data_IF_682232075707
#
_entry.id   IF_682232075707
#
_cell.length_a   1.000
_cell.length_b   1.000
_cell.length_c   1.000
_cell.angle_alpha   90.00
_cell.angle_beta   90.00
_cell.angle_gamma   90.00
#
_symmetry.space_group_name_H-M   'P 1'
#
loop_
_entity.id
_entity.type
_entity.pdbx_description
1 polymer ?
#
# COMPACT_ATOMS: atom_id res chain seq x y z
N UNK A 1 3.52 42.03 -75.09
CA UNK A 1 3.59 40.14 -75.60
C UNK A 1 4.99 39.43 -75.07
N UNK A 2 3.97 38.24 -75.61
CA UNK A 2 5.34 36.42 -75.31
C UNK A 2 4.98 36.50 -73.46
N UNK A 3 4.03 35.60 -73.65
CA UNK A 3 3.82 34.07 -73.43
C UNK A 3 4.62 33.29 -72.50
N UNK A 4 4.53 32.39 -71.77
CA UNK A 4 5.14 31.37 -71.44
C UNK A 4 3.93 30.84 -69.67
N UNK A 5 3.52 29.43 -69.80
CA UNK A 5 3.61 27.97 -70.11
C UNK A 5 2.76 27.08 -69.01
N UNK A 6 1.99 26.59 -69.76
CA UNK A 6 1.83 25.13 -68.58
C UNK A 6 0.82 24.91 -67.81
N UNK A 7 -0.28 24.01 -68.14
CA UNK A 7 -1.17 23.09 -67.79
C UNK A 7 -0.78 22.81 -66.56
N UNK A 8 -0.97 22.24 -66.00
CA UNK A 8 -1.72 20.93 -65.19
C UNK A 8 -2.52 20.57 -64.27
N UNK A 9 -3.11 20.01 -63.63
CA UNK A 9 -3.71 18.66 -62.88
C UNK A 9 -3.83 18.48 -61.57
N UNK A 10 -5.30 18.38 -61.56
CA UNK A 10 -5.98 17.73 -60.37
C UNK A 10 -4.95 16.66 -59.63
N UNK A 11 -4.82 16.94 -58.14
CA UNK A 11 -4.58 16.26 -57.25
C UNK A 11 -5.20 16.10 -56.47
N UNK A 12 -6.13 15.11 -56.20
CA UNK A 12 -6.96 14.74 -54.55
C UNK A 12 -5.68 15.18 -53.61
N UNK A 13 -5.91 15.51 -52.92
CA UNK A 13 -5.55 15.90 -51.39
C UNK A 13 -6.41 14.36 -50.72
N UNK A 14 -5.23 13.24 -50.34
CA UNK A 14 -5.28 12.33 -49.68
C UNK A 14 -5.36 12.85 -47.98
N UNK A 15 -6.14 13.04 -47.60
CA UNK A 15 -6.27 13.07 -46.37
C UNK A 15 -5.90 11.42 -45.41
N UNK A 16 -4.54 11.61 -44.99
CA UNK A 16 -4.26 10.56 -43.77
C UNK A 16 -3.76 11.41 -42.84
N UNK A 17 -4.46 11.62 -41.87
CA UNK A 17 -4.60 12.26 -40.84
C UNK A 17 -4.88 10.57 -39.89
N UNK A 18 -3.68 11.04 -39.13
CA UNK A 18 -3.18 9.75 -38.14
C UNK A 18 -4.25 9.55 -37.54
N UNK A 19 -4.56 8.16 -37.16
CA UNK A 19 -5.10 7.13 -35.90
C UNK A 19 -3.91 7.39 -34.47
N UNK A 20 -4.67 8.11 -34.15
CA UNK A 20 -4.25 8.25 -32.52
C UNK A 20 -4.02 7.59 -31.86
N UNK A 21 -2.89 6.06 -32.20
CA UNK A 21 -3.02 5.23 -31.47
C UNK A 21 -2.94 5.08 -30.18
N UNK A 22 -3.90 5.59 -29.26
CA UNK A 22 -3.58 5.05 -27.30
C UNK A 22 -2.96 3.97 -27.06
N UNK A 23 -2.08 4.25 -27.22
CA UNK A 23 -1.52 3.86 -26.34
C UNK A 23 -1.69 3.93 -24.57
N UNK A 24 -2.32 2.74 -24.31
CA UNK A 24 -2.57 2.51 -22.88
C UNK A 24 -1.67 2.08 -21.81
N UNK A 25 -1.23 3.65 -21.59
CA UNK A 25 -0.10 3.46 -20.67
C UNK A 25 -0.79 2.52 -19.46
N UNK A 26 -0.57 1.40 -19.47
CA UNK A 26 -0.33 0.51 -18.22
C UNK A 26 0.28 1.62 -16.64
N UNK A 27 -0.84 1.85 -16.43
CA UNK A 27 -0.42 2.68 -15.28
C UNK A 27 -0.09 1.72 -13.93
N UNK A 28 1.47 1.61 -13.67
CA UNK A 28 2.20 0.61 -12.74
C UNK A 28 1.33 1.12 -11.67
N UNK A 29 0.91 0.30 -11.23
CA UNK A 29 0.03 -0.25 -9.59
C UNK A 29 1.15 0.03 -8.76
N UNK A 30 1.11 0.70 -8.38
CA UNK A 30 1.89 1.51 -7.07
C UNK A 30 2.42 0.25 -6.34
N UNK A 31 3.07 -0.96 -5.82
CA UNK A 31 3.00 -1.90 -5.64
C UNK A 31 2.77 -1.80 -4.31
N UNK A 32 1.49 -2.21 -4.01
CA UNK A 32 0.94 -2.04 -2.89
C UNK A 32 1.79 -2.31 -1.14
N UNK A 33 2.30 -1.59 -0.55
CA UNK A 33 3.00 -1.77 0.32
C UNK A 33 2.94 -3.22 1.17
N UNK A 34 3.88 -4.04 1.05
CA UNK A 34 3.44 -4.90 1.94
C UNK A 34 3.63 -4.79 3.15
N UNK A 35 2.81 -5.62 4.30
CA UNK A 35 2.68 -5.61 5.90
C UNK A 35 4.20 -5.51 5.71
N UNK A 36 4.63 -6.30 5.64
CA UNK A 36 6.08 -6.56 6.14
C UNK A 36 7.30 -5.55 5.90
N UNK A 37 7.54 -5.03 4.74
CA UNK A 37 7.93 -3.67 4.39
C UNK A 37 7.68 -2.45 5.32
N UNK A 38 5.97 -2.44 5.48
CA UNK A 38 5.84 -1.29 6.02
C UNK A 38 6.26 -1.24 7.41
N UNK A 39 6.69 -2.35 8.23
CA UNK A 39 6.78 -2.83 9.61
C UNK A 39 8.12 -2.16 10.07
N UNK A 40 9.14 -2.70 8.54
CA UNK A 40 10.51 -2.04 8.68
C UNK A 40 10.86 -0.60 8.04
N UNK A 41 9.33 -0.07 8.06
CA UNK A 41 10.15 1.74 7.42
C UNK A 41 10.45 2.28 8.88
N UNK A 42 11.60 3.45 8.07
CA UNK A 42 11.73 4.52 9.58
C UNK A 42 10.70 5.11 9.72
N UNK A 43 10.10 4.88 11.23
CA UNK A 43 9.20 6.07 11.25
C UNK A 43 9.26 7.58 10.91
N UNK A 44 8.38 8.39 10.54
CA UNK A 44 8.76 9.83 10.47
C UNK A 44 8.81 10.47 11.48
N UNK A 45 7.59 10.23 12.33
CA UNK A 45 7.17 11.03 13.05
C UNK A 45 6.94 10.18 14.30
N UNK A 46 6.06 10.14 15.50
CA UNK A 46 5.68 9.83 17.16
C UNK A 46 4.39 8.97 16.49
N UNK A 47 3.72 9.39 15.74
CA UNK A 47 2.29 8.71 14.88
C UNK A 47 2.40 7.90 14.20
N UNK A 48 3.16 7.90 13.38
CA UNK A 48 3.67 6.99 11.62
C UNK A 48 4.54 5.56 12.96
N UNK A 49 5.28 6.10 13.93
CA UNK A 49 6.30 5.24 14.88
C UNK A 49 5.03 3.93 15.74
N UNK A 50 4.60 5.19 16.89
CA UNK A 50 3.20 4.38 16.99
C UNK A 50 2.44 3.67 16.14
N UNK A 51 1.88 3.63 15.29
CA UNK A 51 1.03 2.95 13.67
C UNK A 51 2.34 1.53 13.32
N UNK A 52 3.35 1.89 13.04
CA UNK A 52 3.90 0.99 12.81
C UNK A 52 3.90 -0.16 13.71
N UNK A 53 4.20 0.13 15.21
CA UNK A 53 4.58 -0.86 16.80
C UNK A 53 3.60 -1.80 16.32
N UNK A 54 1.89 -0.73 16.07
CA UNK A 54 0.69 -1.46 16.45
C UNK A 54 0.72 -2.66 15.02
N UNK A 55 1.23 -2.53 13.60
CA UNK A 55 1.22 -3.26 12.78
C UNK A 55 1.94 -4.34 13.06
N UNK A 56 2.84 -4.16 13.12
CA UNK A 56 4.14 -5.14 14.35
C UNK A 56 3.34 -6.13 14.95
N UNK A 57 2.53 -5.61 15.96
CA UNK A 57 1.93 -6.82 16.77
C UNK A 57 0.71 -7.27 16.63
N UNK A 58 0.06 -6.70 15.54
CA UNK A 58 -0.91 -7.35 14.32
C UNK A 58 -0.73 -8.48 13.79
N UNK A 59 0.72 -8.51 13.23
CA UNK A 59 1.51 -9.23 12.22
C UNK A 59 1.90 -10.23 12.77
N UNK A 60 2.61 -10.37 14.37
CA UNK A 60 2.98 -11.43 15.29
C UNK A 60 1.59 -12.14 15.77
N UNK A 61 0.70 -11.23 15.83
CA UNK A 61 -0.70 -12.01 16.27
C UNK A 61 -1.45 -12.58 15.52
N UNK A 62 -1.76 -12.26 14.11
CA UNK A 62 -1.65 -13.45 12.84
C UNK A 62 -0.82 -14.18 12.91
N UNK A 63 0.23 -14.53 12.65
CA UNK A 63 1.29 -15.45 12.52
C UNK A 63 0.76 -16.97 13.73
N UNK A 64 0.85 -15.84 15.08
CA UNK A 64 0.27 -16.67 16.33
C UNK A 64 -1.09 -17.25 15.63
N UNK A 65 -2.22 -16.67 15.67
CA UNK A 65 -2.76 -17.35 14.97
C UNK A 65 -3.56 -18.72 13.91
N UNK A 66 -2.37 -17.81 12.89
CA UNK A 66 -2.28 -19.71 11.78
C UNK A 66 -1.74 -20.00 12.21
N UNK A 67 -0.24 -20.65 13.13
CA UNK A 67 0.27 -21.81 14.11
C UNK A 67 -0.54 -22.32 14.52
N UNK A 68 -1.69 -21.74 15.04
CA UNK A 68 -2.95 -21.86 15.90
C UNK A 68 -3.95 -22.57 15.27
N UNK A 69 -4.18 -22.44 14.13
CA UNK A 69 -5.11 -23.28 13.31
C UNK A 69 -3.90 -24.33 12.45
N UNK A 70 -2.86 -24.48 12.03
CA UNK A 70 -2.29 -25.60 11.86
C UNK A 70 -2.42 -26.92 12.87
N UNK A 71 -1.73 -25.91 14.16
CA UNK A 71 -2.15 -27.36 15.23
C UNK A 71 -3.41 -27.77 15.68
N UNK A 72 -4.15 -27.01 15.39
CA UNK A 72 -5.67 -27.35 15.16
C UNK A 72 -5.81 -28.34 14.34
N UNK A 73 -5.74 -28.14 13.37
CA UNK A 73 -5.48 -29.50 11.70
C UNK A 73 -5.08 -30.49 12.52
N UNK A 74 -3.86 -30.20 12.78
CA UNK A 74 -3.32 -31.37 12.84
C UNK A 74 -3.81 -32.44 13.96
N UNK A 75 -4.31 -31.55 15.11
CA UNK A 75 -5.20 -32.78 16.08
C UNK A 75 -6.66 -33.00 15.66
N UNK A 76 -6.65 -32.76 14.56
CA UNK A 76 -8.52 -32.83 14.06
C UNK A 76 -8.32 -34.30 13.40
N UNK A 77 -7.15 -34.16 12.19
CA UNK A 77 -6.47 -34.91 11.71
C UNK A 77 -6.82 -36.40 12.63
N UNK A 78 -5.55 -36.49 13.65
CA UNK A 78 -5.37 -37.16 14.55
C UNK A 78 -6.49 -38.07 14.92
N UNK A 79 -7.39 -37.12 15.70
CA UNK A 79 -8.97 -37.48 16.05
C UNK A 79 -9.65 -38.36 14.95
N UNK A 80 -9.86 -37.39 13.72
CA UNK A 80 -10.29 -38.56 12.77
C UNK A 80 -9.93 -40.14 12.51
N UNK A 81 -8.22 -40.23 12.46
CA UNK A 81 -7.48 -41.59 12.65
C UNK A 81 -8.24 -42.52 13.41
N UNK A 82 -7.87 -41.62 14.96
CA UNK A 82 -7.92 -42.56 15.89
C UNK A 82 -10.06 -42.91 15.89
N UNK A 83 -10.90 -41.84 15.71
CA UNK A 83 -11.98 -42.05 15.25
C UNK A 83 -12.51 -43.56 14.15
N UNK A 84 -11.71 -43.52 12.94
CA UNK A 84 -11.90 -44.41 12.24
C UNK A 84 -10.94 -45.80 12.44
N UNK A 85 -9.99 -45.92 13.53
CA UNK A 85 -9.51 -47.05 14.09
C UNK A 85 -10.52 -47.58 15.33
N UNK A 86 -11.29 -47.13 15.90
CA UNK A 86 -12.16 -47.10 16.93
C UNK A 86 -13.44 -47.80 15.87
N UNK A 87 -13.47 -47.13 15.29
CA UNK A 87 -15.00 -47.77 14.20
C UNK A 87 -14.40 -48.99 13.32
N UNK A 88 -13.35 -49.20 13.13
CA UNK A 88 -12.95 -50.62 12.33
C UNK A 88 -12.81 -51.61 13.32
N UNK A 89 -12.23 -51.02 14.93
CA UNK A 89 -11.98 -52.51 16.19
C UNK A 89 -13.58 -53.02 16.65
N UNK A 90 -14.34 -51.93 16.56
CA UNK A 90 -15.92 -52.46 17.35
C UNK A 90 -17.05 -52.44 16.02
N UNK A 91 -16.20 -52.59 14.71
CA UNK A 91 -17.36 -52.97 13.69
C UNK A 91 -17.50 -54.43 13.76
N UNK A 92 -18.84 -54.79 13.96
CA UNK A 92 -19.75 -56.31 14.14
C UNK A 92 -19.92 -56.43 15.27
N UNK A 93 -19.08 -55.53 16.89
CA UNK A 93 -19.29 -55.78 18.07
C UNK A 93 -20.38 -54.94 18.50
N UNK A 94 -21.47 -55.40 18.92
CA UNK A 94 -22.08 -54.89 19.61
C UNK A 94 -22.66 -54.74 21.19
N UNK A 95 -21.06 -54.98 21.94
CA UNK A 95 -21.25 -54.80 23.57
C UNK A 95 -21.15 -53.47 23.65
N UNK A 96 -21.73 -52.60 25.18
CA UNK A 96 -22.01 -52.24 25.54
C UNK A 96 -20.46 -50.87 25.92
N UNK A 97 -19.47 -51.59 25.79
CA UNK A 97 -18.17 -51.06 25.74
C UNK A 97 -17.94 -50.48 24.64
N UNK A 98 -18.10 -51.22 23.30
CA UNK A 98 -17.64 -50.70 21.70
C UNK A 98 -18.44 -49.42 21.71
N UNK A 99 -20.05 -49.12 21.75
CA UNK A 99 -20.97 -48.28 21.67
C UNK A 99 -20.07 -47.17 22.55
N UNK A 100 -19.71 -47.10 23.98
CA UNK A 100 -19.43 -45.93 24.85
C UNK A 100 -18.09 -45.53 23.75
N UNK A 101 -17.12 -46.97 22.88
CA UNK A 101 -15.93 -46.04 22.94
C UNK A 101 -15.82 -45.09 21.45
N UNK A 102 -16.95 -45.55 20.87
CA UNK A 102 -17.19 -45.08 19.64
C UNK A 102 -17.70 -43.91 19.46
N UNK A 103 -18.93 -43.99 20.46
CA UNK A 103 -19.49 -42.38 21.27
C UNK A 103 -18.59 -41.08 21.57
N UNK A 104 -17.46 -42.12 22.86
CA UNK A 104 -16.37 -41.00 22.98
C UNK A 104 -15.60 -40.60 22.08
N UNK A 105 -15.02 -41.16 20.46
CA UNK A 105 -14.26 -40.71 20.29
C UNK A 105 -14.88 -39.82 18.85
N UNK A 106 -16.26 -40.01 18.58
CA UNK A 106 -16.96 -39.14 18.10
C UNK A 106 -17.11 -37.83 18.67
N UNK A 107 -17.47 -37.77 19.75
CA UNK A 107 -17.65 -36.79 20.86
C UNK A 107 -15.70 -35.66 20.83
N UNK A 108 -14.93 -36.41 20.65
CA UNK A 108 -13.76 -35.66 20.84
C UNK A 108 -13.47 -35.41 19.28
N UNK A 109 -13.55 -36.58 18.33
CA UNK A 109 -13.92 -35.69 16.51
C UNK A 109 -14.71 -34.32 16.78
N UNK A 110 -15.96 -34.72 17.21
CA UNK A 110 -16.43 -33.19 16.91
C UNK A 110 -16.08 -32.18 18.03
N UNK A 111 -15.59 -31.99 19.10
CA UNK A 111 -14.98 -30.80 20.15
C UNK A 111 -13.63 -30.24 19.43
N UNK A 112 -12.71 -31.33 18.78
CA UNK A 112 -11.56 -30.78 17.88
C UNK A 112 -12.18 -30.17 16.08
N UNK A 113 -13.37 -30.43 15.96
CA UNK A 113 -13.74 -29.85 14.63
C UNK A 113 -13.81 -28.81 15.36
N UNK A 114 -14.68 -27.96 16.04
CA UNK A 114 -15.26 -26.87 16.45
C UNK A 114 -14.03 -25.93 17.25
N UNK A 115 -12.76 -26.39 17.54
CA UNK A 115 -11.93 -25.94 17.61
C UNK A 115 -11.27 -25.48 16.62
N UNK A 116 -10.80 -25.94 15.11
CA UNK A 116 -10.49 -25.41 14.38
C UNK A 116 -11.54 -24.38 13.29
N UNK A 117 -12.69 -24.84 13.98
CA UNK A 117 -13.74 -23.83 13.42
C UNK A 117 -12.85 -22.36 14.49
N UNK A 118 -13.30 -22.29 15.49
CA UNK A 118 -12.93 -21.20 16.27
C UNK A 118 -11.82 -20.68 16.27
N UNK A 119 -10.36 -21.60 15.89
CA UNK A 119 -8.90 -21.11 15.20
C UNK A 119 -9.14 -20.48 13.82
N UNK A 120 -10.28 -20.86 13.03
CA UNK A 120 -10.15 -20.38 11.61
C UNK A 120 -10.59 -18.96 11.63
N UNK A 121 -11.65 -18.70 12.77
CA UNK A 121 -12.35 -17.55 13.13
C UNK A 121 -11.06 -16.17 13.52
N UNK A 122 -10.43 -16.98 14.81
CA UNK A 122 -9.48 -16.08 15.73
C UNK A 122 -8.43 -15.66 14.11
N UNK A 123 -7.50 -16.38 13.15
CA UNK A 123 -7.10 -16.15 12.10
C UNK A 123 -7.57 -14.95 11.01
N UNK A 124 -8.92 -15.07 10.79
CA UNK A 124 -9.67 -14.00 10.52
C UNK A 124 -9.76 -12.82 10.77
N UNK A 125 -10.06 -13.05 11.89
CA UNK A 125 -10.11 -11.78 12.60
C UNK A 125 -8.74 -11.06 13.09
N UNK A 126 -7.61 -11.57 13.12
CA UNK A 126 -5.98 -11.45 13.23
C UNK A 126 -5.58 -10.43 11.71
N UNK A 127 -6.08 -11.67 10.75
CA UNK A 127 -5.73 -10.92 9.53
C UNK A 127 -6.72 -9.65 8.96
N UNK A 128 -8.19 -9.30 9.71
CA UNK A 128 -8.39 -7.55 9.76
C UNK A 128 -8.04 -6.73 10.31
N UNK A 129 -6.98 -7.11 11.69
CA UNK A 129 -6.42 -5.84 12.01
C UNK A 129 -5.50 -6.51 11.85
N UNK A 130 -4.39 -6.55 10.91
CA UNK A 130 -3.19 -6.52 10.22
C UNK A 130 -3.66 -5.51 8.81
N UNK A 131 -4.83 -5.72 8.38
CA UNK A 131 -5.50 -4.33 7.26
C UNK A 131 -5.73 -3.02 8.03
N UNK A 132 -6.09 -3.28 9.11
CA UNK A 132 -6.20 -1.92 9.74
C UNK A 132 -5.92 -1.13 10.03
N UNK A 133 -4.23 -2.17 10.61
CA UNK A 133 -3.10 -1.17 10.99
C UNK A 133 -2.35 -0.90 10.07
N UNK A 134 -2.30 -1.62 8.40
CA UNK A 134 -1.74 -1.36 7.37
C UNK A 134 -2.36 -0.38 6.93
N UNK A 135 -3.45 0.21 6.84
CA UNK A 135 -4.39 1.19 6.54
C UNK A 135 -3.86 2.64 7.55
N UNK A 136 -3.89 2.44 8.73
CA UNK A 136 -3.26 3.25 10.02
C UNK A 136 -1.40 3.78 9.54
N UNK A 137 -0.96 2.97 9.20
CA UNK A 137 -0.17 3.02 8.64
C UNK A 137 0.24 4.03 7.52
N UNK A 138 -0.47 3.65 6.34
CA UNK A 138 -0.47 4.59 5.53
C UNK A 138 -0.91 5.76 5.48
N UNK A 139 -2.07 5.98 6.37
CA UNK A 139 -2.98 7.35 6.50
C UNK A 139 -2.09 8.09 7.59
N UNK A 140 -1.39 7.69 8.06
CA UNK A 140 -0.24 8.65 9.15
C UNK A 140 1.12 8.86 8.37
N UNK A 141 1.56 8.35 7.18
CA UNK A 141 2.85 8.74 6.25
C UNK A 141 2.16 9.29 5.16
N UNK A 142 0.76 9.80 5.30
CA UNK A 142 0.39 10.30 3.95
C UNK A 142 0.15 12.15 4.69
N UNK A 143 -0.83 11.92 5.91
CA UNK A 143 -0.54 13.15 6.73
C UNK A 143 0.58 13.99 6.82
N UNK A 144 1.29 13.27 7.06
CA UNK A 144 3.17 13.68 7.25
C UNK A 144 3.40 14.47 5.70
N UNK A 145 3.59 13.65 4.69
CA UNK A 145 4.22 13.82 3.36
C UNK A 145 3.28 15.22 2.93
N UNK A 146 1.51 15.27 3.60
CA UNK A 146 0.97 16.60 3.16
C UNK A 146 1.72 17.68 3.95
N UNK A 147 1.97 17.33 5.30
CA UNK A 147 2.52 18.46 5.97
C UNK A 147 3.80 19.25 5.20
N UNK A 148 4.76 17.94 5.46
CA UNK A 148 5.96 18.73 4.49
C UNK A 148 5.78 19.28 3.30
N UNK A 149 5.20 18.68 2.03
CA UNK A 149 4.63 19.60 0.82
C UNK A 149 4.56 20.90 1.26
N UNK A 150 3.37 20.71 2.30
CA UNK A 150 3.15 22.45 2.33
C UNK A 150 3.95 23.45 3.26
N UNK A 151 4.98 22.67 3.83
CA UNK A 151 6.47 23.66 4.67
C UNK A 151 7.32 24.00 3.46
N UNK A 152 7.41 22.54 2.75
CA UNK A 152 7.95 22.91 1.09
C UNK A 152 7.73 24.54 0.48
N UNK A 153 6.27 24.30 0.60
CA UNK A 153 5.85 25.50 -0.45
C UNK A 153 5.29 26.95 -0.14
N UNK A 154 5.27 26.64 0.86
CA UNK A 154 5.87 27.78 2.05
C UNK A 154 7.26 28.65 1.72
N UNK A 155 7.95 27.62 2.27
CA UNK A 155 9.49 27.97 2.06
C UNK A 155 9.99 28.99 0.64
N UNK A 156 9.50 27.70 -0.14
CA UNK A 156 9.67 27.86 -1.24
C UNK A 156 8.99 29.76 -1.90
N UNK A 157 8.12 30.08 -1.46
CA UNK A 157 7.36 31.66 -1.85
C UNK A 157 7.81 32.29 -1.17
N UNK A 158 8.49 31.75 0.58
CA UNK A 158 9.46 32.83 1.31
C UNK A 158 10.69 33.63 0.59
N UNK A 159 11.24 32.20 0.22
CA UNK A 159 12.24 32.64 -0.61
C UNK A 159 12.82 33.24 -1.63
N UNK A 160 11.52 33.13 -2.92
CA UNK A 160 11.19 34.25 -3.60
C UNK A 160 10.91 35.07 -3.61
N UNK A 161 10.10 35.71 -2.19
CA UNK A 161 9.72 36.96 -1.82
C UNK A 161 11.39 37.46 -1.29
N UNK A 162 11.82 36.77 -0.35
CA UNK A 162 12.92 37.16 -0.07
C UNK A 162 14.09 37.57 -1.11
N UNK A 163 14.44 37.15 -1.82
CA UNK A 163 15.37 37.32 -3.50
C UNK A 163 14.48 38.44 -4.16
N UNK A 164 13.58 38.64 -4.04
CA UNK A 164 12.92 39.60 -5.14
C UNK A 164 13.18 41.09 -3.91
N UNK A 165 12.97 40.86 -2.79
CA UNK A 165 13.41 41.70 -1.97
C UNK A 165 15.08 42.49 -1.55
N UNK A 166 15.87 41.41 -1.76
CA UNK A 166 17.57 41.68 -2.29
C UNK A 166 17.84 42.06 -3.14
N UNK A 167 17.13 41.69 -4.78
CA UNK A 167 17.38 42.43 -6.02
C UNK A 167 16.87 43.56 -5.73
N UNK A 168 15.56 43.63 -5.47
CA UNK A 168 15.14 45.66 -5.38
C UNK A 168 15.92 46.47 -4.92
N UNK A 169 16.27 45.88 -3.59
CA UNK A 169 17.96 46.81 -2.89
C UNK A 169 18.70 46.76 -4.06
N UNK A 170 19.48 45.77 -4.51
CA UNK A 170 20.70 45.80 -5.43
C UNK A 170 20.25 46.84 -6.87
N UNK A 171 19.36 46.24 -7.74
CA UNK A 171 18.98 47.62 -8.17
C UNK A 171 19.18 48.79 -7.44
N UNK A 172 18.06 48.43 -6.80
CA UNK A 172 18.10 50.60 -6.35
C UNK A 172 19.62 51.09 -5.78
N UNK A 173 20.30 50.22 -5.46
CA UNK A 173 22.13 50.80 -5.09
C UNK A 173 22.53 51.03 -6.58
N UNK A 174 22.79 50.16 -7.36
CA UNK A 174 23.39 49.91 -8.31
C UNK A 174 22.63 51.73 -9.62
N UNK A 175 21.23 51.75 -9.38
CA UNK A 175 20.67 52.97 -9.80
C UNK A 175 20.83 54.46 -9.50
N UNK A 176 21.30 54.45 -8.29
CA UNK A 176 21.76 55.50 -7.22
C UNK A 176 23.10 55.59 -7.37
N UNK A 177 24.14 54.73 -7.60
CA UNK A 177 25.39 54.68 -8.29
C UNK A 177 25.52 55.50 -9.40
N UNK A 178 24.80 54.97 -10.44
CA UNK A 178 24.95 55.72 -12.07
C UNK A 178 24.31 57.23 -11.83
N UNK A 179 23.00 57.44 -11.10
CA UNK A 179 23.13 58.64 -11.21
C UNK A 179 24.08 59.70 -10.45
N UNK A 180 24.90 59.63 -9.40
CA UNK A 180 26.36 60.25 -8.68
C UNK A 180 27.00 60.35 -9.47
N UNK A 181 27.49 59.12 -10.25
CA UNK A 181 28.40 58.99 -11.67
C UNK A 181 28.05 60.19 -12.10
N UNK A 182 27.17 60.01 -13.26
CA UNK A 182 26.65 61.27 -13.95
C UNK A 182 26.07 62.55 -13.53
N UNK A 183 26.81 63.00 -12.32
CA UNK A 183 26.42 64.48 -11.83
C UNK A 183 27.69 64.71 -11.55
N UNK A 184 28.67 63.70 -11.19
CA UNK A 184 30.14 63.95 -11.14
C UNK A 184 30.64 63.93 -12.69
N UNK A 185 29.92 64.08 -13.94
CA UNK A 185 30.90 63.97 -14.78
C UNK A 185 30.18 65.51 -15.75
N UNK A 186 28.82 65.94 -15.02
CA UNK A 186 28.52 67.20 -15.69
C UNK A 186 29.28 68.52 -15.16
N UNK A 187 29.95 68.77 -13.99
CA UNK A 187 31.01 69.68 -13.55
C UNK A 187 32.17 69.60 -13.83
#
# INVERSE_FOLDING_TARGET
>A
MTVKKKASVKRKTTAKKAVKKKVAVKKKTARKSSPAVLVRKTPVNAEHGAAIKVLGRAVAAAEKADAGVAKAIAKSEAAKSKLEAVRKKTSGTKTAVAKRSLASARATASKVAEAVKAAKIKAREAAKAVKEATQSVLAAEKKEIEKQSAVAKFVATWEKAYDKKIAKKAKAKKSRKKVVRRKKAVD
#
